data_IF_195576135013
#
_entry.id   IF_195576135013
#
_cell.length_a   1.000
_cell.length_b   1.000
_cell.length_c   1.000
_cell.angle_alpha   90.00
_cell.angle_beta   90.00
_cell.angle_gamma   90.00
#
_symmetry.space_group_name_H-M   'P 1'
#
loop_
_entity.id
_entity.type
_entity.pdbx_description
1 polymer ?
#
# COMPACT_ATOMS: atom_id res chain seq x y z
N UNK A 1 9.20 1.24 15.78
CA UNK A 1 9.73 0.87 14.74
C UNK A 1 9.21 2.06 13.64
N UNK A 2 9.60 2.20 12.58
CA UNK A 2 9.17 3.46 11.81
C UNK A 2 8.74 2.73 10.55
N UNK A 3 7.16 3.67 10.29
CA UNK A 3 6.30 2.57 9.32
C UNK A 3 7.06 2.37 8.02
N UNK A 4 7.68 3.06 7.47
CA UNK A 4 8.81 2.50 6.54
C UNK A 4 9.39 1.06 6.80
N UNK A 5 9.83 0.79 7.82
CA UNK A 5 10.35 -0.41 8.20
C UNK A 5 9.71 -1.54 8.77
N UNK A 6 8.28 -1.82 8.61
CA UNK A 6 7.00 -2.32 8.96
C UNK A 6 7.13 -2.94 7.40
N UNK A 7 6.43 -1.84 6.27
CA UNK A 7 6.06 -2.34 5.40
C UNK A 7 7.41 -2.91 4.13
N UNK A 8 8.27 -2.57 4.48
CA UNK A 8 9.60 -2.90 3.73
C UNK A 8 10.29 -4.84 4.54
N UNK A 9 10.47 -5.19 5.61
CA UNK A 9 11.09 -6.12 5.83
C UNK A 9 10.30 -7.57 6.04
N UNK A 10 8.96 -7.16 6.45
CA UNK A 10 8.23 -8.64 6.74
C UNK A 10 6.78 -8.81 6.30
N UNK A 11 6.42 -10.14 6.03
CA UNK A 11 5.46 -10.10 5.75
C UNK A 11 4.39 -9.81 7.17
N UNK A 12 3.23 -9.03 6.65
CA UNK A 12 2.40 -8.48 7.96
C UNK A 12 0.96 -9.42 7.52
N UNK A 13 0.24 -10.42 8.80
CA UNK A 13 -0.54 -10.94 8.52
C UNK A 13 -1.55 -10.51 9.58
N UNK A 14 -2.94 -10.15 8.87
CA UNK A 14 -3.97 -9.96 10.20
C UNK A 14 -4.95 -11.22 10.46
N UNK A 15 -4.38 -11.47 11.36
CA UNK A 15 -5.37 -13.30 11.68
C UNK A 15 -6.67 -13.48 11.87
N UNK A 16 -7.30 -14.17 11.72
CA UNK A 16 -8.48 -14.93 10.79
C UNK A 16 -9.91 -14.33 12.18
N UNK A 17 -9.06 -14.40 13.05
CA UNK A 17 -10.38 -13.46 14.31
C UNK A 17 -10.37 -11.85 13.98
N UNK A 18 -9.73 -11.34 13.84
CA UNK A 18 -9.47 -9.70 13.60
C UNK A 18 -10.54 -9.68 11.98
N UNK A 19 -10.95 -8.21 12.90
CA UNK A 19 -12.41 -7.59 11.67
C UNK A 19 -11.55 -7.06 10.74
N UNK A 20 -12.57 -6.73 9.33
CA UNK A 20 -11.87 -6.29 7.95
C UNK A 20 -11.67 -4.87 8.62
N UNK A 21 -11.14 -4.00 7.36
CA UNK A 21 -10.61 -2.99 7.54
C UNK A 21 -11.87 -1.95 7.47
N UNK A 22 -11.82 -1.22 8.44
CA UNK A 22 -13.18 0.14 8.56
C UNK A 22 -13.16 1.17 8.59
N UNK A 23 -11.84 1.72 8.88
CA UNK A 23 -11.49 3.31 8.89
C UNK A 23 -12.35 3.58 7.57
N UNK A 24 -13.20 5.12 7.73
CA UNK A 24 -13.60 5.65 6.90
C UNK A 24 -13.04 7.06 6.73
N UNK A 25 -12.97 8.02 5.49
CA UNK A 25 -12.46 9.18 5.41
C UNK A 25 -11.88 10.18 6.63
N UNK A 26 -13.29 10.17 7.45
CA UNK A 26 -12.77 10.95 8.71
C UNK A 26 -11.66 10.45 9.52
N UNK A 27 -11.19 9.12 10.07
CA UNK A 27 -10.30 8.75 10.05
C UNK A 27 -8.93 8.66 9.62
N UNK A 28 -9.18 8.95 8.43
CA UNK A 28 -7.83 9.11 7.29
C UNK A 28 -7.47 10.84 6.97
N UNK A 29 -8.71 11.78 7.26
CA UNK A 29 -8.77 13.09 7.44
C UNK A 29 -8.19 13.82 8.50
N UNK A 30 -8.63 12.95 9.52
CA UNK A 30 -8.11 12.76 11.30
C UNK A 30 -6.50 13.11 11.02
N UNK A 31 -6.02 11.55 11.00
CA UNK A 31 -4.68 10.85 10.74
C UNK A 31 -3.98 12.19 10.29
N UNK A 32 -4.21 12.54 8.68
CA UNK A 32 -3.40 14.07 8.30
C UNK A 32 -3.51 15.10 8.77
N UNK A 33 -4.93 15.21 9.39
CA UNK A 33 -4.78 16.80 10.07
C UNK A 33 -3.75 16.38 10.99
N UNK A 34 -3.66 15.29 11.92
CA UNK A 34 -2.72 15.47 13.54
C UNK A 34 -1.02 15.50 12.92
N UNK A 35 -0.64 14.94 11.77
CA UNK A 35 0.50 14.84 10.94
C UNK A 35 0.88 16.17 10.80
N UNK A 36 0.18 17.08 10.23
CA UNK A 36 -0.06 18.38 9.34
C UNK A 36 0.70 19.28 10.88
N UNK A 37 -0.50 19.40 12.03
CA UNK A 37 -0.58 20.16 12.95
C UNK A 37 1.00 19.76 13.49
N UNK A 38 1.29 18.76 13.76
CA UNK A 38 2.64 18.24 14.28
C UNK A 38 3.70 19.04 13.77
N UNK A 39 4.07 18.84 11.78
CA UNK A 39 5.22 19.74 11.16
C UNK A 39 4.88 21.01 11.73
N UNK A 40 3.35 21.92 11.44
CA UNK A 40 3.28 23.20 12.04
C UNK A 40 4.03 23.56 13.58
N UNK A 41 4.05 22.48 14.66
CA UNK A 41 4.63 22.76 15.31
C UNK A 41 6.02 22.74 15.46
N UNK A 42 6.30 22.16 15.19
CA UNK A 42 7.75 22.14 15.33
C UNK A 42 8.75 22.37 14.27
N UNK A 43 8.52 22.65 12.89
CA UNK A 43 9.26 23.42 11.81
C UNK A 43 9.79 22.29 11.09
N UNK A 44 10.28 21.24 11.66
CA UNK A 44 10.92 20.24 11.04
C UNK A 44 9.89 18.75 10.97
N UNK A 45 10.01 18.02 10.30
CA UNK A 45 9.34 16.82 10.12
C UNK A 45 10.08 15.42 11.64
N UNK A 46 9.33 15.88 12.93
CA UNK A 46 9.74 15.32 13.44
C UNK A 46 8.61 13.71 13.96
N UNK A 47 9.41 12.83 14.30
CA UNK A 47 8.57 11.59 14.35
C UNK A 47 7.06 11.93 15.17
N UNK A 48 6.25 11.65 14.47
CA UNK A 48 4.51 11.55 14.37
C UNK A 48 4.18 9.72 15.19
N UNK A 49 4.14 10.01 16.49
CA UNK A 49 3.50 8.37 17.35
C UNK A 49 2.02 8.52 16.91
N UNK A 50 1.89 7.26 16.48
CA UNK A 50 0.76 6.63 15.84
C UNK A 50 0.25 5.43 16.67
N UNK A 51 0.41 5.25 17.91
CA UNK A 51 -0.15 4.29 18.86
C UNK A 51 1.00 3.09 18.95
N UNK A 52 0.90 2.17 19.65
CA UNK A 52 0.82 0.79 19.93
C UNK A 52 0.55 -0.10 18.49
N UNK A 53 1.52 -0.91 18.49
CA UNK A 53 1.23 -2.33 17.55
C UNK A 53 1.13 -3.22 18.27
N UNK A 54 0.29 -4.63 18.55
CA UNK A 54 0.97 -5.80 19.36
C UNK A 54 0.97 -6.82 18.10
N UNK A 55 2.42 -7.90 18.19
CA UNK A 55 2.47 -9.06 16.81
C UNK A 55 3.21 -10.36 17.39
N UNK A 56 2.59 -10.94 16.90
CA UNK A 56 3.32 -11.99 17.05
C UNK A 56 4.29 -12.95 15.89
N UNK A 57 5.57 -13.03 16.36
CA UNK A 57 6.59 -13.23 15.45
C UNK A 57 6.58 -14.65 15.25
N UNK A 58 6.60 -15.12 14.08
CA UNK A 58 6.95 -16.45 13.33
C UNK A 58 8.21 -16.81 14.07
N UNK A 59 8.50 -18.06 14.05
CA UNK A 59 10.22 -18.78 14.34
C UNK A 59 10.84 -18.40 13.78
N UNK A 60 10.43 -17.98 11.93
CA UNK A 60 11.68 -18.08 11.23
C UNK A 60 11.71 -16.05 11.20
N UNK A 61 11.18 -15.90 12.11
CA UNK A 61 10.97 -14.25 12.17
C UNK A 61 11.01 -13.48 10.45
N UNK A 62 9.91 -13.92 9.85
CA UNK A 62 9.22 -13.28 8.65
C UNK A 62 7.85 -13.23 8.46
N UNK A 63 7.26 -13.36 9.63
CA UNK A 63 5.70 -13.31 9.73
C UNK A 63 5.52 -12.47 10.92
N UNK A 64 4.61 -11.72 11.05
CA UNK A 64 4.21 -10.59 11.78
C UNK A 64 2.27 -10.66 12.05
N UNK A 65 2.00 -11.78 12.69
CA UNK A 65 0.68 -11.98 13.17
C UNK A 65 0.05 -10.91 13.41
N UNK A 66 -0.59 -10.03 13.18
CA UNK A 66 -0.67 -8.78 13.30
C UNK A 66 -2.35 -9.12 14.64
N UNK A 67 -1.64 -8.59 15.87
CA UNK A 67 -3.27 -8.78 16.92
C UNK A 67 -3.52 -7.60 17.24
N UNK A 68 -3.06 -6.18 17.29
CA UNK A 68 -3.62 -4.67 17.20
C UNK A 68 -2.83 -4.47 16.50
N UNK A 69 -4.00 -2.87 15.68
CA UNK A 69 -2.82 -1.83 15.07
C UNK A 69 -3.25 -1.93 13.47
N UNK A 70 -4.22 -3.11 13.26
CA UNK A 70 -4.64 -3.43 12.08
C UNK A 70 -4.97 -2.71 11.08
N UNK A 71 -5.61 -1.38 11.79
CA UNK A 71 -6.29 -0.57 10.96
C UNK A 71 -5.06 0.61 10.45
N UNK A 72 -4.51 1.05 11.52
CA UNK A 72 -3.39 1.63 10.63
C UNK A 72 -2.45 1.61 10.21
N UNK A 73 -1.57 0.24 10.43
CA UNK A 73 -0.92 -0.77 9.66
C UNK A 73 -1.46 -0.96 7.86
N UNK A 74 -2.93 -1.35 7.77
CA UNK A 74 -3.37 -0.91 6.45
C UNK A 74 -2.97 0.23 6.13
N UNK A 75 -3.92 1.07 6.27
CA UNK A 75 -4.18 2.59 5.78
C UNK A 75 -2.48 2.51 5.67
N UNK A 76 -1.65 2.39 6.08
CA UNK A 76 0.24 2.77 5.93
C UNK A 76 0.46 2.34 5.08
N UNK A 77 -0.21 0.27 4.36
CA UNK A 77 0.26 -0.11 3.67
C UNK A 77 -0.53 1.00 2.05
N UNK A 78 -1.77 1.15 2.45
CA UNK A 78 -2.76 1.98 1.08
C UNK A 78 -2.04 3.37 1.06
N UNK A 79 -1.27 3.38 1.46
CA UNK A 79 -0.80 5.41 1.28
C UNK A 79 0.61 4.80 1.02
N UNK A 80 1.18 3.59 0.85
CA UNK A 80 2.60 3.90 0.34
C UNK A 80 1.94 2.66 -1.29
N UNK A 81 0.94 2.13 -1.57
CA UNK A 81 -0.15 2.59 -2.77
C UNK A 81 -0.76 3.17 -3.88
N UNK A 82 -1.20 4.12 -2.86
CA UNK A 82 -1.37 5.29 -3.48
C UNK A 82 0.01 6.15 -4.02
N UNK A 83 0.91 5.95 -3.38
CA UNK A 83 2.70 6.79 -3.24
C UNK A 83 3.21 6.11 -4.30
N UNK A 84 3.13 4.38 -4.84
CA UNK A 84 3.33 3.62 -5.88
C UNK A 84 2.70 3.99 -7.38
N UNK A 85 1.10 4.12 -7.27
CA UNK A 85 0.59 4.60 -8.50
C UNK A 85 0.90 6.09 -9.26
N UNK A 86 1.14 6.73 -8.32
CA UNK A 86 1.39 8.33 -8.62
C UNK A 86 2.83 8.32 -9.02
N UNK A 87 3.54 7.48 -8.74
CA UNK A 87 5.14 7.26 -9.04
C UNK A 87 5.51 6.45 -10.47
N UNK A 88 4.32 5.87 -10.66
CA UNK A 88 4.48 4.70 -11.86
C UNK A 88 4.23 5.36 -13.06
N UNK A 89 2.81 6.56 -12.73
CA UNK A 89 2.76 7.86 -13.96
C UNK A 89 4.00 8.89 -14.25
N UNK A 90 4.63 9.19 -13.21
CA UNK A 90 5.66 9.96 -12.92
C UNK A 90 7.33 9.54 -13.98
N UNK A 91 7.15 8.01 -13.37
CA UNK A 91 8.31 7.46 -14.27
C UNK A 91 7.77 7.85 -16.37
N UNK A 92 6.31 7.45 -16.40
CA UNK A 92 6.24 7.10 -17.28
C UNK A 92 6.22 8.21 -18.49
N UNK A 93 6.06 9.49 -17.74
CA UNK A 93 6.12 10.88 -18.48
C UNK A 93 7.44 11.18 -18.62
N UNK A 94 8.46 10.82 -17.87
CA UNK A 94 9.70 11.18 -17.95
C UNK A 94 10.50 10.68 -18.69
N UNK A 95 10.53 9.10 -18.68
CA UNK A 95 10.63 8.66 -20.24
C UNK A 95 10.40 9.12 -21.11
N UNK A 96 8.62 9.74 -21.66
CA UNK A 96 8.52 9.99 -22.59
C UNK A 96 8.89 11.78 -22.78
N UNK A 97 9.19 12.56 -22.28
CA UNK A 97 9.83 13.64 -22.44
C UNK A 97 11.45 13.59 -22.66
N UNK A 98 12.02 14.35 -23.84
CA UNK A 98 13.24 13.74 -24.56
C UNK A 98 14.35 14.65 -23.99
N UNK A 99 14.03 14.68 -22.92
CA UNK A 99 15.06 15.92 -22.05
C UNK A 99 15.72 15.62 -20.57
N UNK A 100 15.22 14.35 -20.35
CA UNK A 100 15.87 14.14 -18.80
C UNK A 100 16.11 12.41 -18.45
N UNK A 101 17.68 11.84 -19.45
CA UNK A 101 17.74 11.01 -18.69
C UNK A 101 18.02 10.70 -16.90
N UNK A 102 18.54 11.39 -16.93
CA UNK A 102 19.19 11.37 -15.23
C UNK A 102 18.35 11.14 -14.13
N UNK A 103 17.29 12.24 -14.83
CA UNK A 103 15.28 11.89 -14.12
C UNK A 103 14.79 11.06 -14.24
N UNK A 104 14.97 10.39 -15.70
CA UNK A 104 14.18 9.17 -15.75
C UNK A 104 14.64 7.89 -14.66
N UNK A 105 15.89 7.71 -14.88
CA UNK A 105 16.50 6.73 -13.77
C UNK A 105 16.30 7.12 -12.33
N UNK A 106 16.61 8.10 -11.92
CA UNK A 106 15.81 8.60 -10.62
C UNK A 106 14.17 8.34 -10.19
N UNK A 107 13.20 8.65 -11.16
CA UNK A 107 12.26 7.96 -10.74
C UNK A 107 11.56 6.44 -10.83
N UNK A 108 12.42 6.04 -11.72
CA UNK A 108 12.59 4.30 -12.10
C UNK A 108 12.97 3.62 -10.60
N UNK A 109 13.99 4.50 -9.90
CA UNK A 109 14.69 3.89 -8.38
C UNK A 109 14.01 4.08 -7.27
N UNK A 110 13.30 5.57 -7.49
CA UNK A 110 12.22 5.42 -6.32
C UNK A 110 10.92 4.67 -6.67
N UNK A 111 10.74 4.11 -7.99
CA UNK A 111 9.54 3.67 -7.98
C UNK A 111 10.57 2.49 -7.69
N UNK A 112 11.25 1.52 -8.07
CA UNK A 112 11.93 0.33 -7.37
C UNK A 112 11.84 0.14 -5.79
N UNK A 113 11.85 1.26 -5.15
CA UNK A 113 12.17 1.18 -3.56
C UNK A 113 10.75 1.19 -3.25
N UNK A 114 9.42 2.03 -3.26
CA UNK A 114 8.28 1.81 -3.44
C UNK A 114 7.64 0.49 -3.60
N UNK A 115 7.94 0.12 -5.08
CA UNK A 115 7.57 -2.12 -5.13
C UNK A 115 8.00 -2.15 -3.74
N UNK A 116 9.17 -2.49 -3.55
CA UNK A 116 9.62 -3.36 -2.34
C UNK A 116 9.04 -3.29 -1.21
N UNK A 117 8.18 -1.86 -1.11
CA UNK A 117 7.40 -2.06 0.20
C UNK A 117 5.84 -2.52 0.31
N UNK A 118 5.80 -2.73 -1.00
CA UNK A 118 4.21 -3.43 -1.36
C UNK A 118 4.31 -5.19 -1.23
N UNK A 119 5.77 -5.51 -1.77
CA UNK A 119 5.53 -6.94 -2.10
C UNK A 119 6.27 -7.59 -0.85
N UNK A 120 5.52 -8.86 -0.17
CA UNK A 120 6.28 -9.55 0.74
C UNK A 120 7.81 -9.91 0.94
N UNK A 121 8.52 -10.37 1.85
CA UNK A 121 9.77 -10.56 2.01
C UNK A 121 10.65 -12.04 1.18
N UNK A 122 9.01 -12.68 1.00
CA UNK A 122 9.72 -13.66 0.71
C UNK A 122 9.70 -13.77 -1.10
N UNK A 123 9.62 -12.79 -1.75
CA UNK A 123 9.51 -12.04 -3.32
C UNK A 123 11.03 -11.31 -3.04
N UNK A 124 11.60 -11.26 -2.19
CA UNK A 124 13.03 -10.80 -2.36
C UNK A 124 13.68 -11.32 -3.09
N UNK A 125 13.87 -12.68 -3.82
CA UNK A 125 14.75 -13.01 -4.99
C UNK A 125 13.90 -12.60 -5.79
N UNK A 126 12.61 -11.94 -6.59
CA UNK A 126 12.01 -11.52 -7.76
C UNK A 126 12.69 -9.83 -7.62
N UNK A 127 12.69 -9.38 -6.09
CA UNK A 127 12.60 -7.96 -6.38
C UNK A 127 14.42 -8.08 -6.92
N UNK A 128 15.20 -9.24 -6.35
CA UNK A 128 16.88 -8.64 -6.75
C UNK A 128 16.78 -8.91 -7.83
N UNK A 129 15.67 -9.86 -8.53
CA UNK A 129 16.20 -10.29 -9.96
C UNK A 129 15.75 -8.66 -10.80
N UNK A 130 14.49 -8.10 -10.50
CA UNK A 130 14.38 -6.94 -10.95
C UNK A 130 15.43 -6.09 -10.62
N UNK A 131 16.24 -5.99 -9.48
CA UNK A 131 17.09 -4.67 -9.38
C UNK A 131 18.57 -5.42 -10.36
N UNK A 132 18.90 -6.33 -10.57
CA UNK A 132 19.73 -7.02 -11.55
C UNK A 132 19.09 -6.46 -12.86
N UNK A 133 18.04 -6.67 -13.06
CA UNK A 133 18.08 -6.52 -14.27
C UNK A 133 17.83 -4.83 -15.39
N UNK A 134 17.59 -4.12 -13.80
CA UNK A 134 17.69 -3.06 -14.46
C UNK A 134 19.32 -2.76 -14.00
N UNK A 135 19.84 -2.80 -13.17
CA UNK A 135 21.32 -2.82 -13.34
C UNK A 135 22.26 -2.86 -14.78
N UNK A 136 21.89 -4.62 -14.99
CA UNK A 136 22.11 -4.63 -16.52
C UNK A 136 21.57 -4.24 -17.44
N UNK A 137 20.83 -3.56 -17.83
CA UNK A 137 19.95 -2.24 -18.32
C UNK A 137 20.51 -1.14 -18.66
N UNK A 138 20.93 -0.79 -17.44
CA UNK A 138 21.55 0.76 -17.21
C UNK A 138 23.14 0.53 -17.74
N UNK A 139 23.57 -0.54 -17.57
CA UNK A 139 24.77 -0.67 -17.49
C UNK A 139 25.10 -0.98 -19.58
N UNK A 140 24.13 -0.84 -19.86
CA UNK A 140 23.95 -0.78 -21.46
C UNK A 140 23.80 0.28 -22.15
N UNK A 141 23.49 1.54 -21.36
CA UNK A 141 23.88 3.28 -21.40
C UNK A 141 25.08 3.52 -22.34
N UNK A 142 24.94 4.10 -23.43
CA UNK A 142 26.22 4.53 -23.98
C UNK A 142 26.78 5.77 -23.11
N UNK A 143 28.11 6.17 -23.66
CA UNK A 143 29.15 7.14 -22.97
C UNK A 143 28.11 8.47 -23.83
N UNK A 144 27.97 9.29 -22.61
CA UNK A 144 27.09 10.26 -23.09
C UNK A 144 27.74 11.58 -24.38
N UNK A 145 28.95 11.22 -24.74
CA UNK A 145 29.68 11.58 -26.01
C UNK A 145 29.29 11.15 -27.08
N UNK A 146 28.42 9.62 -27.53
CA UNK A 146 28.17 9.18 -28.47
C UNK A 146 26.51 9.65 -28.99
N UNK A 147 26.66 10.01 -30.36
CA UNK A 147 25.99 10.69 -31.12
C UNK A 147 24.83 9.80 -30.71
N UNK A 148 24.54 8.78 -30.72
CA UNK A 148 23.43 8.16 -30.79
C UNK A 148 22.35 7.88 -29.22
N UNK A 149 23.44 8.44 -28.14
CA UNK A 149 23.07 8.37 -26.56
C UNK A 149 21.77 8.87 -26.56
N UNK A 150 20.97 9.70 -27.24
CA UNK A 150 19.35 9.77 -26.69
C UNK A 150 18.38 8.92 -26.90
N UNK A 151 18.59 8.31 -27.76
CA UNK A 151 17.82 7.76 -28.29
C UNK A 151 17.96 5.95 -28.00
N UNK A 152 19.16 5.59 -27.50
CA UNK A 152 19.48 4.21 -27.08
C UNK A 152 18.97 4.67 -25.17
N UNK A 153 19.51 5.86 -24.69
CA UNK A 153 18.49 5.71 -23.62
C UNK A 153 17.54 5.68 -23.36
N UNK A 154 16.39 6.07 -24.18
CA UNK A 154 14.95 5.84 -24.26
C UNK A 154 15.01 4.51 -24.47
N UNK A 155 15.52 3.64 -25.38
CA UNK A 155 15.11 2.57 -25.30
C UNK A 155 15.42 1.55 -23.87
N UNK A 156 16.36 1.95 -23.66
CA UNK A 156 17.13 1.29 -22.35
C UNK A 156 16.08 1.55 -21.14
N UNK A 157 15.77 2.83 -20.99
CA UNK A 157 14.65 3.45 -20.22
C UNK A 157 13.40 2.79 -20.13
N UNK A 158 12.90 2.95 -21.17
CA UNK A 158 11.57 2.03 -21.76
C UNK A 158 11.53 0.49 -21.45
N UNK A 159 12.79 -0.51 -21.66
CA UNK A 159 12.04 -1.80 -21.12
C UNK A 159 12.48 -1.89 -19.93
N UNK A 160 13.33 -1.15 -18.99
CA UNK A 160 13.22 -0.85 -17.67
C UNK A 160 11.88 -0.15 -16.99
N UNK A 161 10.79 0.37 -17.28
CA UNK A 161 9.99 0.81 -17.09
C UNK A 161 8.81 -0.68 -17.81
N UNK A 162 8.87 -1.32 -19.25
CA UNK A 162 8.04 -2.52 -19.34
C UNK A 162 8.42 -3.18 -18.42
N UNK A 163 9.85 -4.06 -17.99
CA UNK A 163 9.72 -4.83 -16.49
C UNK A 163 8.44 -4.61 -15.35
N UNK A 164 8.77 -3.49 -14.93
CA UNK A 164 7.43 -3.06 -13.96
C UNK A 164 6.64 -3.09 -14.41
N UNK A 165 6.02 -2.51 -15.48
CA UNK A 165 4.22 -2.70 -15.98
C UNK A 165 4.28 -4.47 -16.49
N UNK A 166 5.02 -5.17 -16.52
CA UNK A 166 4.74 -6.25 -17.02
C UNK A 166 4.65 -7.21 -15.37
N UNK A 167 5.70 -7.12 -14.95
CA UNK A 167 5.65 -7.58 -13.72
C UNK A 167 4.49 -7.39 -12.82
N UNK A 168 4.09 -5.69 -12.87
CA UNK A 168 2.78 -5.45 -12.14
C UNK A 168 2.06 -5.05 -12.74
N UNK A 169 1.39 -6.31 -13.51
CA UNK A 169 0.47 -6.55 -14.36
C UNK A 169 -0.30 -4.85 -15.01
N UNK A 170 0.38 -3.84 -15.52
CA UNK A 170 0.20 -2.72 -16.28
C UNK A 170 0.17 -2.80 -17.68
N UNK A 171 -1.07 -2.13 -18.08
CA UNK A 171 -0.63 -2.76 -19.65
C UNK A 171 1.07 -2.26 -20.71
N UNK A 172 1.59 -2.77 -20.87
CA UNK A 172 2.64 -2.43 -21.78
C UNK A 172 2.20 -1.70 -22.96
N UNK A 173 1.32 -1.34 -23.45
CA UNK A 173 0.80 -0.30 -24.86
C UNK A 173 -0.19 0.48 -23.88
N UNK A 174 0.05 2.00 -24.68
CA UNK A 174 -1.21 2.64 -24.81
C UNK A 174 -2.17 2.72 -25.66
N UNK A 175 -3.34 2.05 -25.01
CA UNK A 175 -4.66 1.67 -26.16
C UNK A 175 -5.22 3.43 -26.63
N UNK A 176 -5.85 2.97 -27.65
CA UNK A 176 -6.25 3.43 -28.73
C UNK A 176 -7.90 4.97 -27.83
N UNK A 177 -7.97 4.12 -26.93
CA UNK A 177 -9.07 4.82 -25.65
C UNK A 177 -9.26 4.51 -24.28
N UNK A 178 -9.55 5.81 -23.78
CA UNK A 178 -9.45 5.67 -22.55
C UNK A 178 -10.23 4.08 -21.55
N UNK A 179 -11.22 4.28 -22.20
CA UNK A 179 -11.90 2.82 -21.92
C UNK A 179 -11.60 1.75 -21.76
N UNK A 180 -10.74 1.52 -22.98
CA UNK A 180 -9.64 0.17 -23.17
C UNK A 180 -8.51 -0.07 -21.84
N UNK A 181 -7.88 1.35 -22.18
CA UNK A 181 -6.64 1.53 -21.22
C UNK A 181 -7.41 0.87 -20.03
N UNK A 182 -8.35 1.71 -19.33
CA UNK A 182 -8.66 1.30 -17.67
C UNK A 182 -8.88 -0.39 -18.20
N UNK A 183 -10.06 -0.57 -18.49
CA UNK A 183 -10.03 -2.29 -18.50
C UNK A 183 -9.02 -3.68 -18.74
N UNK A 184 -7.74 -3.04 -19.66
CA UNK A 184 -6.43 -3.82 -19.64
C UNK A 184 -5.77 -3.60 -18.40
N UNK A 185 -5.72 -2.61 -17.51
CA UNK A 185 -5.06 -1.99 -16.64
C UNK A 185 -4.99 -3.17 -15.49
N UNK A 186 -6.67 -2.86 -15.24
CA UNK A 186 -7.68 -3.48 -14.19
C UNK A 186 -7.22 -5.44 -14.36
N UNK A 187 -7.33 -5.48 -15.83
CA UNK A 187 -6.80 -7.21 -15.71
C UNK A 187 -5.85 -7.40 -15.49
N UNK A 188 -4.46 -6.85 -16.02
CA UNK A 188 -3.09 -7.32 -15.89
C UNK A 188 -3.45 -6.87 -14.23
N UNK A 189 -3.89 -5.85 -13.50
CA UNK A 189 -3.36 -5.56 -12.10
C UNK A 189 -4.25 -6.61 -11.52
N UNK A 190 -5.72 -7.39 -11.70
CA UNK A 190 -5.73 -8.34 -11.33
C UNK A 190 -4.96 -9.88 -11.56
N UNK A 191 -4.47 -10.11 -12.75
CA UNK A 191 -3.21 -10.90 -12.84
C UNK A 191 -2.36 -10.99 -12.20
N UNK A 192 -1.54 -9.98 -11.60
CA UNK A 192 -0.87 -9.65 -10.65
C UNK A 192 -0.91 -9.72 -9.31
N UNK A 193 -1.72 -9.47 -8.65
CA UNK A 193 -2.53 -9.89 -7.38
C UNK A 193 -2.62 -11.10 -7.32
N UNK A 194 -3.27 -11.86 -7.90
CA UNK A 194 -3.44 -13.48 -8.12
C UNK A 194 -2.61 -14.05 -7.38
N UNK A 195 -1.14 -14.11 -8.07
CA UNK A 195 0.16 -14.35 -8.55
C UNK A 195 1.22 -13.88 -7.30
N UNK A 196 1.11 -12.55 -7.11
CA UNK A 196 2.02 -12.24 -5.81
C UNK A 196 1.59 -12.25 -4.61
N UNK A 197 2.58 -12.51 -3.36
CA UNK A 197 2.29 -12.02 -2.26
C UNK A 197 2.11 -10.72 -1.72
N UNK A 198 1.56 -10.10 -1.08
CA UNK A 198 1.80 -9.01 -0.98
C UNK A 198 2.11 -9.00 0.71
N UNK A 199 3.09 -7.53 1.33
CA UNK A 199 3.64 -7.68 2.20
C UNK A 199 2.34 -7.57 3.32
N UNK A 200 1.26 -6.99 3.01
CA UNK A 200 0.10 -7.07 4.00
C UNK A 200 -0.75 -8.20 3.43
N UNK A 201 -1.32 -9.15 3.97
CA UNK A 201 -2.32 -10.06 3.58
C UNK A 201 -3.48 -10.38 5.31
N UNK A 202 -4.41 -10.59 4.91
CA UNK A 202 -5.63 -11.16 5.68
C UNK A 202 -5.21 -12.48 5.46
N UNK A 203 -5.13 -13.21 7.18
CA UNK A 203 -5.34 -15.10 7.38
C UNK A 203 -6.86 -15.50 5.95
N UNK A 204 -7.90 -14.46 6.75
CA UNK A 204 -9.11 -14.65 5.80
C UNK A 204 -9.07 -14.53 4.63
N UNK A 205 -9.02 -15.49 3.87
CA UNK A 205 -9.29 -14.92 2.15
C UNK A 205 -10.20 -14.11 1.39
N UNK A 206 -11.73 -14.59 1.79
CA UNK A 206 -12.59 -13.14 1.44
C UNK A 206 -11.96 -11.49 1.54
N UNK A 207 -11.09 -10.98 3.27
CA UNK A 207 -10.73 -10.24 3.22
C UNK A 207 -9.39 -9.83 2.05
N UNK A 208 -8.78 -11.17 2.33
CA UNK A 208 -7.67 -10.89 1.20
C UNK A 208 -7.93 -10.65 -0.09
N UNK A 209 -9.08 -11.04 -0.77
CA UNK A 209 -9.41 -10.72 -1.81
C UNK A 209 -10.58 -9.43 -2.24
N UNK A 210 -10.98 -9.06 -0.93
CA UNK A 210 -11.40 -7.50 -1.02
C UNK A 210 -10.20 -6.49 -1.24
N UNK A 211 -9.17 -6.72 -0.27
CA UNK A 211 -7.94 -5.59 -0.57
C UNK A 211 -7.50 -5.92 -2.10
N UNK A 212 -7.13 -7.13 -2.43
CA UNK A 212 -6.58 -7.34 -3.88
C UNK A 212 -7.64 -6.61 -4.73
N UNK A 213 -9.21 -6.83 -4.55
CA UNK A 213 -9.97 -6.39 -5.78
C UNK A 213 -10.21 -4.51 -5.43
N UNK A 214 -9.57 -4.12 -4.38
CA UNK A 214 -9.69 -2.46 -4.14
C UNK A 214 -8.46 -2.38 -4.92
N UNK A 215 -7.04 -2.71 -4.61
CA UNK A 215 -6.35 -2.08 -5.35
C UNK A 215 -5.80 -2.20 -7.07
N UNK A 216 -6.88 -2.97 -7.85
CA UNK A 216 -7.06 -3.52 -8.94
C UNK A 216 -8.26 -2.26 -9.63
N UNK A 217 -8.99 -1.52 -8.54
CA UNK A 217 -10.01 -0.68 -9.02
C UNK A 217 -9.96 0.85 -8.76
N UNK A 218 -8.85 0.72 -9.11
CA UNK A 218 -8.35 2.30 -9.22
C UNK A 218 -7.88 3.03 -10.55
N UNK A 219 -8.13 4.20 -10.80
CA UNK A 219 -7.97 4.94 -11.76
C UNK A 219 -6.89 6.01 -11.96
N UNK A 220 -6.17 6.52 -12.45
CA UNK A 220 -5.65 8.11 -12.34
C UNK A 220 -5.47 8.63 -13.70
N UNK A 221 -6.15 9.38 -13.49
CA UNK A 221 -6.48 10.82 -14.81
C UNK A 221 -5.86 12.06 -14.23
N UNK A 222 -4.39 11.92 -15.19
CA UNK A 222 -3.96 12.98 -15.26
C UNK A 222 -4.21 14.39 -16.41
N UNK A 223 -4.95 14.94 -15.89
CA UNK A 223 -5.99 16.16 -17.04
C UNK A 223 -5.13 17.00 -17.52
N UNK A 224 -4.32 17.23 -18.46
CA UNK A 224 -3.30 18.01 -18.70
C UNK A 224 -3.68 19.43 -19.06
N UNK A 225 -4.70 19.44 -19.37
CA UNK A 225 -5.52 20.69 -19.65
C UNK A 225 -6.30 21.51 -18.68
N UNK A 226 -6.42 20.70 -17.96
CA UNK A 226 -6.97 21.84 -16.10
C UNK A 226 -5.82 21.44 -15.52
N UNK A 227 -4.97 20.96 -15.44
CA UNK A 227 -3.85 20.99 -14.61
C UNK A 227 -3.93 20.28 -12.92
N UNK A 228 -4.91 19.42 -13.51
CA UNK A 228 -5.58 18.45 -12.21
C UNK A 228 -5.21 16.86 -12.50
N UNK A 229 -4.85 16.23 -10.99
CA UNK A 229 -5.41 14.95 -11.23
C UNK A 229 -6.22 14.35 -10.02
N UNK A 230 -6.68 13.28 -10.94
CA UNK A 230 -7.80 13.04 -10.69
C UNK A 230 -7.49 11.28 -9.99
N UNK A 231 -8.05 10.91 -8.76
CA UNK A 231 -8.06 9.36 -8.63
C UNK A 231 -9.79 9.28 -8.73
N UNK A 232 -9.81 7.88 -9.82
CA UNK A 232 -11.31 7.36 -9.82
C UNK A 232 -11.48 5.86 -9.35
N UNK A 233 -12.48 5.84 -8.23
CA UNK A 233 -12.40 4.63 -8.34
C UNK A 233 -13.88 3.77 -8.79
N UNK A 234 -13.06 2.70 -9.51
CA UNK A 234 -14.12 1.95 -10.45
C UNK A 234 -14.87 0.50 -9.33
N UNK A 235 -16.23 -0.10 -9.86
CA UNK A 235 -16.57 -0.98 -9.30
C UNK A 235 -16.50 -1.14 -8.04
N UNK A 236 -16.85 0.10 -7.29
CA UNK A 236 -17.30 0.10 -5.40
C UNK A 236 -18.45 -0.38 -5.52
N UNK A 237 -17.95 -1.82 -4.30
CA UNK A 237 -19.41 -2.49 -3.61
C UNK A 237 -19.32 -2.55 -2.30
N UNK A 238 -19.60 -3.52 -1.23
CA UNK A 238 -20.07 -2.89 -0.06
C UNK A 238 -18.40 -4.19 0.62
N UNK A 239 -18.24 -4.90 -0.15
CA UNK A 239 -16.74 -5.29 0.12
C UNK A 239 -15.77 -5.05 0.64
N UNK A 240 -15.68 -3.79 -1.23
CA UNK A 240 -14.29 -3.14 -0.88
C UNK A 240 -14.39 -1.96 -0.65
N UNK A 241 -15.68 -1.61 -0.52
CA UNK A 241 -16.32 0.26 0.05
C UNK A 241 -14.86 0.97 1.11
N UNK A 242 -14.39 0.58 1.98
CA UNK A 242 -13.86 1.07 3.03
C UNK A 242 -12.17 1.14 2.77
N UNK A 243 -11.49 0.47 2.18
CA UNK A 243 -10.18 0.40 1.28
C UNK A 243 -10.05 1.13 0.17
N UNK A 244 -11.41 1.46 -0.78
CA UNK A 244 -11.62 2.53 -1.76
C UNK A 244 -12.12 3.89 -1.25
N UNK A 245 -12.57 3.93 -0.62
CA UNK A 245 -12.75 5.40 0.35
C UNK A 245 -11.33 5.46 1.30
N UNK A 246 -10.46 4.67 1.97
CA UNK A 246 -9.54 5.52 1.98
C UNK A 246 -8.57 5.74 1.28
N UNK A 247 -8.46 5.56 0.46
CA UNK A 247 -7.32 5.21 -1.00
C UNK A 247 -7.97 6.66 -1.52
N UNK A 248 -9.20 7.10 -1.58
CA UNK A 248 -9.42 8.44 -2.30
C UNK A 248 -9.37 9.17 -1.35
N UNK A 249 -9.65 9.19 0.06
CA UNK A 249 -8.95 10.38 1.30
C UNK A 249 -7.48 10.14 1.58
N UNK A 250 -7.21 9.21 1.16
CA UNK A 250 -5.10 9.54 1.25
C UNK A 250 -4.70 10.44 -0.02
N UNK A 251 -5.37 9.93 -0.92
CA UNK A 251 -5.00 10.87 -2.40
C UNK A 251 -5.40 12.31 -2.20
N UNK A 252 -6.44 12.66 -1.67
CA UNK A 252 -7.25 13.80 -1.47
C UNK A 252 -6.46 14.88 -0.66
N UNK A 253 -6.48 14.31 0.54
CA UNK A 253 -5.52 14.78 1.64
C UNK A 253 -4.15 15.02 0.95
N UNK A 254 -3.10 14.23 0.84
CA UNK A 254 -2.34 14.68 -0.16
C UNK A 254 -2.25 15.55 -1.01
N UNK A 255 -3.19 15.55 -2.25
CA UNK A 255 -3.40 16.74 -3.17
C UNK A 255 -3.86 17.87 -2.35
N UNK A 256 -4.66 18.24 -1.32
CA UNK A 256 -4.59 19.41 -0.66
C UNK A 256 -3.69 19.74 -0.17
N UNK A 257 -3.18 19.34 0.40
CA UNK A 257 -2.18 19.46 0.97
C UNK A 257 -0.86 20.53 0.47
N UNK A 258 -0.40 19.84 -0.81
CA UNK A 258 0.16 20.30 -1.65
C UNK A 258 -0.09 21.16 -2.42
N UNK A 259 -1.73 21.18 -2.99
CA UNK A 259 -2.32 22.70 -3.26
C UNK A 259 -2.01 24.09 -2.41
N UNK A 260 -2.53 23.48 -0.98
CA UNK A 260 -2.31 25.10 0.07
C UNK A 260 -0.84 25.35 0.08
N UNK A 261 0.37 24.56 0.42
CA UNK A 261 1.50 24.79 0.68
C UNK A 261 2.71 25.29 -0.38
N UNK A 262 1.99 25.22 -1.72
CA UNK A 262 2.66 25.67 -3.02
C UNK A 262 1.62 26.61 -3.51
N UNK A 263 0.98 27.75 -2.75
CA UNK A 263 -0.44 28.57 -3.62
C UNK A 263 0.67 29.61 -4.12
N UNK A 264 1.70 29.59 -4.02
CA UNK A 264 2.28 30.67 -5.10
C UNK A 264 2.48 30.70 -6.36
N UNK A 265 1.43 30.19 -7.31
CA UNK A 265 1.62 30.37 -8.57
C UNK A 265 0.84 28.89 -8.87
N UNK A 266 0.63 29.10 -11.02
CA UNK A 266 0.32 27.75 -11.41
C UNK A 266 1.13 26.49 -11.30
N UNK A 267 0.70 25.43 -10.89
CA UNK A 267 1.64 24.29 -10.63
C UNK A 267 1.59 23.61 -11.70
N UNK A 268 2.54 23.25 -12.23
CA UNK A 268 2.24 22.51 -12.95
C UNK A 268 1.68 20.41 -12.54
N UNK A 269 0.98 19.84 -13.10
CA UNK A 269 0.41 19.02 -12.70
C UNK A 269 1.61 17.47 -12.43
N UNK A 270 2.99 17.77 -13.29
CA UNK A 270 3.57 16.81 -13.15
C UNK A 270 4.41 17.11 -11.79
N UNK A 271 4.79 18.09 -11.37
CA UNK A 271 5.27 18.91 -10.37
C UNK A 271 4.18 18.84 -9.22
N UNK A 272 3.49 18.89 -8.96
CA UNK A 272 2.12 18.38 -8.22
C UNK A 272 2.32 16.77 -7.83
N UNK A 273 2.06 15.63 -8.95
CA UNK A 273 2.11 14.49 -9.18
C UNK A 273 3.77 14.00 -7.88
N UNK A 274 4.90 15.27 -8.26
CA UNK A 274 6.28 14.58 -7.23
C UNK A 274 5.79 15.39 -6.15
N UNK A 275 5.52 16.31 -5.90
CA UNK A 275 5.38 16.68 -4.18
C UNK A 275 4.07 15.87 -3.55
N UNK A 276 2.99 15.55 -4.24
CA UNK A 276 2.31 14.52 -3.21
C UNK A 276 3.27 13.17 -3.30
N UNK A 277 3.76 12.38 -4.18
CA UNK A 277 4.71 11.07 -3.98
C UNK A 277 6.11 11.57 -2.84
N UNK A 278 6.57 12.95 -2.75
CA UNK A 278 7.36 12.83 -1.47
C UNK A 278 6.56 13.35 -0.51
N UNK A 279 5.54 14.00 -0.18
CA UNK A 279 4.41 14.12 0.77
C UNK A 279 4.42 12.67 1.47
N UNK A 280 3.82 12.35 0.74
CA UNK A 280 3.37 10.83 1.42
C UNK A 280 4.50 9.77 1.67
N UNK A 281 5.59 10.13 0.92
CA UNK A 281 7.13 9.57 2.01
C UNK A 281 7.62 9.83 2.82
N UNK A 282 7.28 11.50 3.06
CA UNK A 282 8.18 11.80 4.28
C UNK A 282 6.72 11.53 5.58
N UNK A 283 5.51 11.60 4.69
CA UNK A 283 4.77 11.26 5.89
C UNK A 283 4.83 9.66 7.04
N UNK A 284 5.12 8.88 5.74
CA UNK A 284 5.61 6.91 5.81
C UNK A 284 6.76 6.78 6.70
N UNK A 285 7.67 7.75 6.37
CA UNK A 285 9.12 8.13 6.86
C UNK A 285 8.97 8.58 8.48
N UNK A 286 7.66 9.07 8.90
CA UNK A 286 7.81 10.16 10.24
C UNK A 286 7.12 9.27 10.92
N UNK A 287 6.37 8.14 10.50
CA UNK A 287 5.28 7.55 11.29
C UNK A 287 6.19 6.74 12.23
N UNK A 288 5.47 6.70 13.76
CA UNK A 288 6.48 5.91 14.65
C UNK A 288 5.26 4.96 15.56
N UNK A 289 5.78 4.14 15.31
CA UNK A 289 4.87 3.26 16.27
C UNK A 289 5.71 2.35 17.54
N UNK A 290 5.23 2.36 18.56
CA UNK A 290 5.47 1.37 19.46
C UNK A 290 5.67 -0.44 19.08
N UNK A 291 5.95 -1.10 18.36
CA UNK A 291 5.94 -2.33 17.74
C UNK A 291 6.39 -3.28 19.73
N UNK A 292 4.93 -3.69 20.15
CA UNK A 292 5.08 -5.06 20.58
C UNK A 292 5.04 -6.38 20.42
N UNK A 293 6.78 -7.07 20.26
CA UNK A 293 6.33 -8.33 19.87
C UNK A 293 6.61 -9.68 21.00
N UNK A 294 5.95 -10.77 20.75
CA UNK A 294 6.03 -12.05 21.20
C UNK A 294 6.07 -13.11 20.35
N UNK A 295 6.45 -13.82 20.91
CA UNK A 295 6.36 -15.39 20.32
C UNK A 295 5.18 -16.51 20.69
N UNK A 296 4.83 -15.93 21.54
CA UNK A 296 3.22 -16.26 22.09
C UNK A 296 2.24 -15.61 22.22
N UNK A 297 1.27 -16.24 21.06
CA UNK A 297 0.06 -15.88 21.04
C UNK A 297 -1.07 -15.23 21.99
N UNK A 298 -0.60 -16.01 22.97
CA UNK A 298 -1.96 -15.89 24.44
C UNK A 298 -0.96 -14.61 24.95
N UNK A 299 0.29 -14.46 25.05
CA UNK A 299 0.56 -13.24 25.66
C UNK A 299 0.35 -12.29 25.01
N UNK A 300 0.27 -12.22 23.35
CA UNK A 300 -0.31 -10.75 22.73
C UNK A 300 -1.45 -10.84 22.89
N UNK A 301 -2.46 -11.96 23.10
CA UNK A 301 -3.89 -11.68 23.04
C UNK A 301 -4.50 -10.82 24.61
N UNK A 302 -3.13 -11.16 25.39
CA UNK A 302 -3.78 -10.62 26.85
C UNK A 302 -3.17 -9.04 26.97
N UNK A 303 -2.26 -8.98 26.50
CA UNK A 303 -1.38 -7.49 26.06
C UNK A 303 -2.51 -6.62 25.17
N UNK A 304 -3.33 -7.14 24.14
CA UNK A 304 -4.10 -6.62 23.31
C UNK A 304 -5.12 -6.65 24.20
N UNK A 305 -6.12 -7.21 25.17
CA UNK A 305 -7.33 -7.10 26.12
C UNK A 305 -6.61 -5.86 26.87
N UNK A 306 -5.55 -6.47 27.74
CA UNK A 306 -5.31 -4.51 28.80
C UNK A 306 -5.01 -3.13 28.07
N UNK A 307 -4.73 -3.53 26.45
CA UNK A 307 -4.58 -2.20 26.27
C UNK A 307 -6.03 -1.73 25.60
N UNK A 308 -6.26 -2.35 25.15
CA UNK A 308 -7.86 -2.33 24.85
C UNK A 308 -9.12 -1.64 26.02
N UNK A 309 -8.79 -2.37 27.05
CA UNK A 309 -9.28 -2.16 28.63
C UNK A 309 -9.12 -0.85 28.76
N UNK A 310 -7.92 -0.35 28.89
CA UNK A 310 -7.97 1.39 28.74
C UNK A 310 -8.47 2.19 27.43
N UNK A 311 -8.19 1.84 26.58
CA UNK A 311 -8.91 2.61 25.19
C UNK A 311 -10.54 2.56 25.33
N UNK A 312 -11.08 3.12 25.62
CA UNK A 312 -12.66 3.19 25.16
C UNK A 312 -13.20 3.12 23.97
N UNK A 313 -14.08 2.21 23.75
CA UNK A 313 -14.41 2.18 22.04
C UNK A 313 -14.69 0.95 21.55
N UNK A 314 -14.01 -0.20 21.84
CA UNK A 314 -14.25 -1.75 21.29
C UNK A 314 -15.97 -2.36 22.11
N UNK A 315 -16.45 -2.31 20.90
CA UNK A 315 -17.83 -2.99 21.50
C UNK A 315 -17.80 -4.65 22.36
N UNK A 316 -17.78 -4.85 23.63
CA UNK A 316 -17.87 -5.88 24.23
C UNK A 316 -17.96 -7.15 23.39
N UNK A 317 -19.50 -6.85 22.49
CA UNK A 317 -19.37 -7.99 21.49
C UNK A 317 -18.43 -8.37 20.44
N UNK A 318 -17.90 -7.22 20.00
CA UNK A 318 -16.50 -7.85 19.09
C UNK A 318 -15.19 -8.32 19.42
N UNK A 319 -14.77 -8.16 20.88
CA UNK A 319 -14.12 -8.88 22.01
C UNK A 319 -14.72 -10.20 22.30
N UNK A 320 -15.66 -10.64 22.67
CA UNK A 320 -16.02 -12.05 22.60
C UNK A 320 -16.08 -12.92 21.30
N UNK A 321 -16.56 -11.97 20.23
CA UNK A 321 -16.42 -12.57 19.00
C UNK A 321 -14.90 -13.17 18.93
N UNK A 322 -14.01 -11.93 18.70
CA UNK A 322 -12.64 -12.35 18.33
C UNK A 322 -12.20 -13.74 19.50
N UNK A 323 -12.33 -13.49 21.00
CA UNK A 323 -12.23 -14.43 21.29
C UNK A 323 -12.61 -16.00 20.93
N UNK A 324 -14.18 -15.91 20.58
CA UNK A 324 -13.91 -17.51 20.03
C UNK A 324 -13.62 -17.89 18.50
N UNK A 325 -13.55 -16.64 18.26
CA UNK A 325 -12.47 -16.90 16.47
C UNK A 325 -11.51 -17.76 16.98
N UNK A 326 -10.41 -17.15 18.24
CA UNK A 326 -9.36 -17.61 18.39
C UNK A 326 -9.43 -18.40 19.01
N UNK A 327 -10.27 -19.21 19.97
CA UNK A 327 -10.52 -20.28 21.00
C UNK A 327 -10.99 -21.53 19.59
N UNK A 328 -11.72 -21.12 18.34
CA UNK A 328 -12.02 -21.86 17.34
C UNK A 328 -10.63 -22.51 16.47
N UNK A 329 -9.90 -21.88 16.20
CA UNK A 329 -8.38 -21.31 15.03
C UNK A 329 -7.81 -22.40 16.38
N UNK A 330 -7.41 -22.33 17.68
CA UNK A 330 -6.29 -22.95 18.47
C UNK A 330 -6.60 -24.40 19.01
N UNK A 331 -8.19 -24.85 18.76
CA UNK A 331 -9.02 -25.93 19.20
C UNK A 331 -9.03 -26.77 17.73
N UNK A 332 -9.02 -26.15 16.68
CA UNK A 332 -8.60 -27.12 15.28
C UNK A 332 -7.39 -27.01 14.87
N UNK A 333 -6.12 -27.50 14.93
CA UNK A 333 -5.07 -27.38 14.33
C UNK A 333 -4.69 -28.26 13.12
N UNK A 334 -5.71 -29.35 13.02
CA UNK A 334 -5.12 -29.90 11.98
C UNK A 334 -6.28 -29.77 10.49
N UNK A 335 -7.48 -28.77 10.51
CA UNK A 335 -7.73 -28.58 9.91
C UNK A 335 -7.38 -27.59 8.77
N UNK A 336 -7.61 -27.82 7.24
CA UNK A 336 -6.91 -26.87 6.26
C UNK A 336 -7.21 -25.32 6.20
N UNK A 337 -6.17 -24.79 6.04
CA UNK A 337 -6.90 -23.35 5.98
C UNK A 337 -8.10 -23.04 5.00
N UNK A 338 -8.20 -23.32 4.00
CA UNK A 338 -9.60 -23.14 3.41
C UNK A 338 -10.70 -23.48 4.16
N UNK A 339 -11.04 -25.17 5.34
CA UNK A 339 -12.03 -25.83 5.81
C UNK A 339 -11.90 -24.60 6.98
N UNK A 340 -11.05 -23.71 7.55
CA UNK A 340 -11.02 -22.95 8.86
C UNK A 340 -11.65 -21.39 8.20
N UNK A 341 -11.52 -21.42 6.92
CA UNK A 341 -12.13 -19.66 6.49
C UNK A 341 -13.45 -20.43 6.46
N UNK A 342 -14.03 -21.50 5.93
CA UNK A 342 -15.48 -21.74 5.65
C UNK A 342 -16.13 -21.80 6.87
N UNK A 343 -15.57 -22.26 7.94
CA UNK A 343 -15.82 -22.28 9.18
C UNK A 343 -16.53 -21.33 10.17
N UNK A 344 -15.47 -19.99 10.03
CA UNK A 344 -15.25 -19.05 10.15
C UNK A 344 -16.11 -18.25 9.67
N UNK A 345 -16.52 -18.51 8.45
CA UNK A 345 -17.41 -17.68 7.40
C UNK A 345 -19.09 -17.82 7.92
N UNK A 346 -19.32 -19.16 8.46
CA UNK A 346 -20.48 -19.39 8.96
C UNK A 346 -21.00 -19.36 10.29
N UNK A 347 -19.89 -19.18 11.62
CA UNK A 347 -19.42 -18.67 12.14
C UNK A 347 -20.16 -17.01 12.12
N UNK A 348 -19.35 -16.29 11.22
CA UNK A 348 -19.81 -14.98 11.34
C UNK A 348 -21.13 -14.87 10.37
N UNK A 349 -21.98 -15.67 9.84
CA UNK A 349 -23.22 -15.61 9.02
C UNK A 349 -24.20 -15.68 10.67
N UNK A 350 -23.60 -16.54 11.42
CA UNK A 350 -24.65 -17.00 12.78
C UNK A 350 -24.81 -16.14 13.44
N UNK A 351 -23.51 -15.04 13.54
CA UNK A 351 -23.36 -13.95 14.41
C UNK A 351 -24.43 -12.65 13.54
N UNK A 352 -24.21 -12.63 12.64
CA UNK A 352 -24.85 -11.27 12.04
C UNK A 352 -26.65 -11.86 12.37
N UNK A 353 -26.64 -12.87 12.31
CA UNK A 353 -28.48 -13.24 11.95
C UNK A 353 -29.17 -13.32 13.33
N UNK A 354 -28.55 -13.83 14.50
CA UNK A 354 -28.81 -14.29 15.76
C UNK A 354 -28.63 -13.42 16.90
N UNK A 355 -27.38 -12.44 16.69
CA UNK A 355 -27.24 -11.98 18.00
C UNK A 355 -26.81 -9.85 17.62
#
# INVERSE_FOLDING_TARGET
GKGIEILGNHIIEIPYYQRPYRWEEENITNLFNDYNDNLSKTGNPSEYFVGATVSVEDEDKTIFSLVDGQQRTTTLYLMNYVRYIIQLKLAEHTLKSNNAREDAKTEIDKLAAIYNNLIGNKNHLKFKKIKETISEECAKLPSYTEPDYPSKVTEVLSSILNIFKIELGLPSRLTTSEKDYILESQKAMHAFFEKEELCLKYARSCYNTYLKNALCNIYLDFKEKSSDIVLKCLNKDNDNKNYLCAIEAIFDNAKEYVQKTCANGPMNIWTMAQKMVDYLGEFIKHLSFCMILTTDPDDAYTLFEVLNDRALDVDDLELLKNHFYKVYCQHSPEISDSDKNKEIDKLDKLWVEEI
#
